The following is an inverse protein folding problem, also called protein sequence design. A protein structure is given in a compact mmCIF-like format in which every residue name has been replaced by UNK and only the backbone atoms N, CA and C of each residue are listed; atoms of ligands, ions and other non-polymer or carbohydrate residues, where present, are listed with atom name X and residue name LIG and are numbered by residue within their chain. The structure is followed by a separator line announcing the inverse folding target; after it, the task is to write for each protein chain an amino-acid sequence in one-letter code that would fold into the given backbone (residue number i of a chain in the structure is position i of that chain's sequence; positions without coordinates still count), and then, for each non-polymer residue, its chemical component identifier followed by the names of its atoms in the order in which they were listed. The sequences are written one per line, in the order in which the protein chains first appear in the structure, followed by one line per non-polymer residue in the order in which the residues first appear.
data_IF_916140631275
#
_entry.id   IF_916140631275
#
_cell.length_a   1.000
_cell.length_b   1.000
_cell.length_c   1.000
_cell.angle_alpha   90.00
_cell.angle_beta   90.00
_cell.angle_gamma   90.00
#
_symmetry.space_group_name_H-M   'P 1'
#
loop_
_entity.id
_entity.type
_entity.pdbx_description
1 polymer ?
#
# COMPACT_ATOMS: atom_id res chain seq x y z
N UNK A 1 -24.22 6.79 5.85
CA UNK A 1 -23.76 5.64 5.15
C UNK A 1 -22.88 5.08 5.08
N UNK A 2 -23.05 3.97 6.18
CA UNK A 2 -21.62 3.31 6.52
C UNK A 2 -20.50 3.07 5.39
N UNK A 3 -19.43 3.45 4.84
CA UNK A 3 -18.39 2.81 3.94
C UNK A 3 -17.66 1.55 4.54
N UNK A 4 -17.63 0.92 3.81
CA UNK A 4 -17.23 -0.76 4.72
C UNK A 4 -15.89 -0.65 4.71
N UNK A 5 -15.37 -0.17 5.61
CA UNK A 5 -13.78 0.28 6.05
C UNK A 5 -13.55 -1.56 6.35
N UNK A 6 -13.96 -2.59 5.76
CA UNK A 6 -12.98 -4.18 6.53
C UNK A 6 -11.90 -4.35 5.63
N UNK A 7 -10.83 -4.38 6.84
CA UNK A 7 -9.72 -5.09 5.63
C UNK A 7 -9.83 -6.73 5.91
N UNK A 8 -9.38 -7.73 5.32
CA UNK A 8 -9.85 -8.80 5.31
C UNK A 8 -8.59 -9.43 6.48
N UNK A 9 -8.72 -8.36 7.84
CA UNK A 9 -8.28 -9.32 8.70
C UNK A 9 -8.03 -10.60 8.99
N UNK A 10 -7.53 -11.40 7.99
CA UNK A 10 -7.32 -12.79 8.66
C UNK A 10 -6.72 -12.81 10.14
N UNK A 11 -6.92 -13.79 11.17
CA UNK A 11 -7.16 -13.96 12.61
C UNK A 11 -5.63 -14.22 12.27
N UNK A 12 -4.38 -13.13 12.68
CA UNK A 12 -3.26 -13.32 11.92
C UNK A 12 -2.51 -12.67 13.48
N UNK A 13 -3.50 -11.99 14.43
CA UNK A 13 -2.93 -11.33 15.82
C UNK A 13 -2.31 -9.96 15.20
N UNK A 14 -2.11 -9.47 13.98
CA UNK A 14 -2.50 -7.60 13.76
C UNK A 14 -3.57 -6.67 13.87
N UNK A 15 -3.72 -6.04 14.58
CA UNK A 15 -4.64 -5.26 14.93
C UNK A 15 -4.51 -4.04 14.22
N UNK A 16 -5.49 -3.60 13.51
CA UNK A 16 -5.27 -2.10 12.38
C UNK A 16 -6.38 -0.86 13.43
N UNK A 17 -5.99 -0.13 14.20
CA UNK A 17 -6.46 1.18 14.61
C UNK A 17 -7.48 1.97 13.12
N UNK A 18 -8.66 1.44 12.81
CA UNK A 18 -9.38 2.09 11.73
C UNK A 18 -9.63 2.95 12.01
N UNK A 19 -9.74 3.37 13.19
CA UNK A 19 -9.95 5.07 13.54
C UNK A 19 -9.39 5.78 13.33
N UNK A 20 -7.78 5.58 13.62
CA UNK A 20 -6.44 6.72 13.43
C UNK A 20 -6.72 6.47 12.33
N UNK A 21 -7.03 6.23 11.43
CA UNK A 21 -6.83 5.76 9.74
C UNK A 21 -7.51 6.32 9.35
N UNK A 22 -8.96 6.71 9.31
CA UNK A 22 -10.43 7.42 8.80
C UNK A 22 -9.98 8.49 9.34
N UNK A 23 -9.64 9.26 10.39
CA UNK A 23 -9.11 10.44 11.09
C UNK A 23 -7.92 10.93 10.48
N UNK A 24 -7.28 10.53 9.39
CA UNK A 24 -6.01 10.18 8.90
C UNK A 24 -4.84 11.25 10.36
N UNK A 25 -4.92 10.55 11.12
CA UNK A 25 -4.38 11.02 12.72
C UNK A 25 -2.96 10.50 12.13
N UNK A 26 -2.03 11.59 12.36
CA UNK A 26 -0.42 11.54 11.74
C UNK A 26 0.15 11.34 10.56
N UNK A 27 -1.32 11.53 9.76
CA UNK A 27 -0.85 11.59 8.14
C UNK A 27 0.29 12.61 7.47
N UNK A 28 0.46 13.99 8.27
CA UNK A 28 0.97 15.30 7.83
C UNK A 28 2.33 14.71 8.17
N UNK A 29 2.72 14.31 9.62
CA UNK A 29 3.83 13.61 9.57
C UNK A 29 4.51 12.54 9.06
N UNK A 30 3.50 11.63 8.54
CA UNK A 30 4.39 10.33 7.77
C UNK A 30 4.26 11.05 5.77
N UNK A 31 3.99 12.14 5.77
CA UNK A 31 3.62 13.44 4.70
C UNK A 31 5.78 13.63 4.96
N UNK A 32 5.70 14.47 6.21
CA UNK A 32 6.80 14.80 6.41
C UNK A 32 7.83 14.08 6.55
N UNK A 33 7.69 13.03 6.83
CA UNK A 33 8.83 11.94 6.57
C UNK A 33 9.51 11.57 5.59
N UNK A 34 8.61 11.51 4.66
CA UNK A 34 8.31 10.59 3.05
C UNK A 34 9.31 12.01 2.59
N UNK A 35 9.13 13.32 3.15
CA UNK A 35 9.92 14.19 1.93
C UNK A 35 11.23 14.68 2.70
N UNK A 36 11.41 14.58 4.15
CA UNK A 36 12.41 15.23 4.74
C UNK A 36 13.46 13.76 4.86
N UNK A 37 13.11 13.06 5.06
CA UNK A 37 13.79 11.64 6.09
C UNK A 37 14.54 11.02 4.23
N UNK A 38 15.90 10.52 4.52
CA UNK A 38 16.43 9.90 3.24
C UNK A 38 15.94 8.33 3.39
N UNK A 39 15.29 8.27 2.04
CA UNK A 39 14.34 7.04 2.34
C UNK A 39 15.75 5.96 1.22
N UNK A 40 15.79 4.66 1.13
CA UNK A 40 16.15 3.66 -0.12
C UNK A 40 15.04 3.36 -0.19
N UNK A 41 15.14 3.36 -2.15
CA UNK A 41 13.97 3.40 -2.85
C UNK A 41 14.54 2.18 -3.86
N UNK A 42 13.43 0.63 -4.13
CA UNK A 42 13.94 -0.46 -4.75
C UNK A 42 12.94 -0.93 -5.61
N UNK A 43 12.99 -1.45 -7.02
CA UNK A 43 12.06 -1.86 -7.36
C UNK A 43 12.18 -3.42 -7.59
N UNK A 44 12.83 -3.74 -6.63
CA UNK A 44 13.00 -5.37 -6.15
C UNK A 44 12.08 -5.60 -5.45
N UNK A 45 11.41 -6.85 -5.54
CA UNK A 45 10.82 -7.53 -4.39
C UNK A 45 11.03 -7.94 -3.39
N UNK A 46 12.01 -8.34 -3.46
CA UNK A 46 12.69 -8.97 -2.36
C UNK A 46 13.47 -8.26 -1.81
N UNK A 47 13.79 -6.72 -2.09
CA UNK A 47 13.78 -5.87 -0.66
C UNK A 47 12.24 -5.01 -0.29
N UNK A 48 11.77 -5.62 0.10
CA UNK A 48 10.36 -5.75 0.91
C UNK A 48 10.73 -6.62 2.47
N UNK A 49 10.70 -5.78 3.12
CA UNK A 49 11.39 -6.85 4.23
C UNK A 49 10.50 -7.39 4.81
N UNK A 50 10.54 -9.17 4.83
CA UNK A 50 9.86 -10.45 5.48
C UNK A 50 8.45 -9.61 6.19
N UNK A 51 8.59 -8.71 7.39
CA UNK A 51 7.57 -8.93 8.04
C UNK A 51 6.71 -7.56 7.69
N UNK A 52 7.34 -6.95 6.94
CA UNK A 52 5.91 -6.24 5.67
C UNK A 52 5.09 -7.03 5.19
N UNK A 53 5.61 -8.35 4.48
CA UNK A 53 5.07 -9.06 3.19
C UNK A 53 4.10 -9.99 4.32
N UNK A 54 4.40 -10.12 5.35
CA UNK A 54 3.64 -11.11 6.30
C UNK A 54 2.76 -9.88 6.63
N UNK A 55 2.56 -8.89 7.12
CA UNK A 55 1.49 -7.89 7.59
C UNK A 55 0.81 -7.69 5.77
N UNK A 56 1.23 -7.52 4.94
CA UNK A 56 0.75 -7.54 3.42
C UNK A 56 -0.46 -8.70 3.72
N UNK A 57 0.01 -9.83 4.33
CA UNK A 57 -0.62 -10.77 3.39
C UNK A 57 -1.91 -11.02 4.28
N UNK A 58 -1.67 -10.83 5.83
CA UNK A 58 -2.48 -10.65 6.36
C UNK A 58 -3.68 -9.76 6.66
N UNK A 59 -3.50 -8.59 5.72
CA UNK A 59 -4.55 -7.43 5.05
C UNK A 59 -5.16 -8.29 3.95
N UNK A 60 -4.55 -9.12 3.90
CA UNK A 60 -5.28 -9.59 2.25
C UNK A 60 -6.30 -10.69 2.62
N UNK A 61 -6.80 -11.04 1.70
CA UNK A 61 -7.80 -12.48 2.04
C UNK A 61 -7.74 -13.41 0.95
N UNK A 62 -6.25 -12.88 0.52
CA UNK A 62 -5.82 -13.84 -1.77
C UNK A 62 -4.51 -13.91 -1.61
N UNK A 63 -4.02 -14.16 -0.02
CA UNK A 63 -2.69 -14.54 -0.43
C UNK A 63 -1.71 -13.33 -0.73
N UNK A 64 -1.12 -12.41 -0.37
CA UNK A 64 0.01 -11.39 -0.76
C UNK A 64 1.16 -11.92 -1.98
N UNK A 65 0.75 -11.56 -3.43
CA UNK A 65 1.32 -12.16 -3.99
C UNK A 65 1.91 -11.10 -5.21
N UNK A 66 3.39 -10.84 -5.40
CA UNK A 66 3.54 -9.68 -5.87
C UNK A 66 4.78 -9.74 -7.09
N UNK A 67 4.88 -9.52 -8.28
CA UNK A 67 6.23 -9.38 -9.70
C UNK A 67 6.65 -8.47 -8.67
N UNK A 68 7.73 -8.53 -10.24
CA UNK A 68 8.76 -7.46 -9.99
C UNK A 68 8.61 -6.78 -11.01
N UNK A 69 8.80 -5.40 -11.61
CA UNK A 69 8.30 -4.99 -12.82
C UNK A 69 8.47 -5.35 -14.21
N UNK A 70 9.52 -6.04 -14.17
CA UNK A 70 9.55 -6.67 -15.49
C UNK A 70 9.28 -8.23 -15.37
N UNK A 71 8.44 -8.76 -13.86
CA UNK A 71 7.86 -10.53 -14.49
C UNK A 71 6.74 -9.92 -14.82
N UNK A 72 5.64 -11.50 -15.45
CA UNK A 72 4.64 -10.78 -15.81
C UNK A 72 3.64 -11.08 -14.47
N UNK A 73 2.77 -10.81 -14.30
CA UNK A 73 1.36 -10.48 -13.02
C UNK A 73 0.10 -10.73 -14.08
N UNK A 74 -0.63 -10.69 -13.38
CA UNK A 74 -2.37 -11.16 -13.93
C UNK A 74 -2.85 -9.83 -13.65
N UNK A 75 -2.82 -9.05 -14.95
CA UNK A 75 -3.89 -8.20 -14.94
C UNK A 75 -4.64 -8.06 -15.76
N UNK A 76 -5.46 -7.21 -15.64
CA UNK A 76 -6.89 -6.76 -16.04
C UNK A 76 -7.56 -7.70 -16.11
N UNK A 77 -8.24 -8.40 -16.93
CA UNK A 77 -9.33 -9.84 -16.79
C UNK A 77 -8.56 -10.93 -16.71
N UNK A 78 -7.34 -11.12 -16.95
CA UNK A 78 -6.44 -12.62 -16.98
C UNK A 78 -6.74 -13.53 -15.61
N UNK A 79 -7.02 -14.49 -16.24
CA UNK A 79 -8.19 -15.50 -15.22
C UNK A 79 -6.61 -16.33 -14.71
N UNK A 80 -5.58 -16.49 -14.63
CA UNK A 80 -4.26 -17.10 -14.74
C UNK A 80 -4.06 -17.20 -13.09
N UNK A 81 -4.34 -17.96 -12.18
CA UNK A 81 -4.03 -18.34 -10.81
C UNK A 81 -3.30 -18.24 -10.51
N UNK A 82 -1.99 -18.69 -11.72
CA UNK A 82 -0.60 -19.46 -11.48
C UNK A 82 0.58 -18.04 -11.51
N UNK A 83 0.11 -16.65 -11.83
CA UNK A 83 0.30 -15.05 -11.93
C UNK A 83 0.07 -14.68 -10.63
N UNK A 84 1.15 -13.79 -10.12
CA UNK A 84 1.28 -12.89 -8.78
C UNK A 84 -0.40 -11.85 -9.20
N UNK A 85 -0.68 -11.38 -8.06
CA UNK A 85 -2.29 -10.75 -8.61
C UNK A 85 -1.96 -9.10 -8.95
N UNK A 86 -0.42 -8.85 -8.03
CA UNK A 86 -0.03 -7.54 -7.89
C UNK A 86 1.64 -7.24 -8.97
N UNK A 87 1.79 -5.93 -9.42
CA UNK A 87 3.09 -6.02 -9.71
C UNK A 87 3.70 -5.25 -8.99
N UNK A 88 5.06 -4.59 -8.93
CA UNK A 88 5.64 -3.72 -7.97
C UNK A 88 5.67 -2.59 -8.81
N UNK A 89 5.18 -1.61 -8.77
CA UNK A 89 5.84 -0.52 -9.26
C UNK A 89 7.76 0.17 -8.37
N UNK A 90 7.34 0.66 -6.98
CA UNK A 90 8.41 0.74 -5.94
C UNK A 90 7.98 0.54 -4.73
N UNK A 91 9.45 0.22 -3.89
CA UNK A 91 9.11 0.06 -2.71
C UNK A 91 9.95 1.27 -2.20
N UNK A 92 9.73 1.75 -1.07
CA UNK A 92 10.95 2.48 -0.59
C UNK A 92 10.70 2.60 0.94
N UNK A 93 11.50 2.72 2.04
CA UNK A 93 11.64 2.46 3.55
C UNK A 93 12.64 3.70 4.11
N UNK A 94 12.63 3.93 4.82
CA UNK A 94 13.76 4.55 5.72
C UNK A 94 12.87 4.61 7.27
N UNK A 95 13.44 4.37 7.94
CA UNK A 95 13.40 4.37 9.84
C UNK A 95 12.14 3.80 10.40
N UNK A 96 11.77 2.69 9.51
CA UNK A 96 10.68 1.91 10.10
C UNK A 96 9.68 2.53 9.28
N UNK A 97 9.38 3.67 8.29
CA UNK A 97 8.53 4.49 7.65
C UNK A 97 8.65 3.42 5.98
N UNK A 98 7.40 3.14 6.01
CA UNK A 98 7.56 2.17 4.72
C UNK A 98 6.68 2.69 3.75
N UNK A 99 6.64 2.88 2.29
CA UNK A 99 5.88 3.43 0.72
C UNK A 99 6.20 2.27 -0.05
N UNK A 100 4.98 1.90 -0.43
CA UNK A 100 4.17 0.15 -1.44
C UNK A 100 3.72 0.80 -2.42
N UNK A 101 4.12 0.82 -3.59
CA UNK A 101 3.23 1.16 -4.81
C UNK A 101 3.21 -0.30 -5.55
N UNK A 102 1.67 -0.71 -5.90
CA UNK A 102 1.74 -1.73 -6.69
C UNK A 102 0.86 -1.33 -7.93
N UNK A 103 0.65 -2.31 -9.05
CA UNK A 103 -0.50 -2.38 -9.58
C UNK A 103 -1.46 -3.52 -9.40
N UNK A 104 -2.78 -3.47 -9.58
CA UNK A 104 -3.44 -4.22 -9.73
C UNK A 104 -4.51 -4.32 -10.97
N UNK A 105 -4.53 -5.61 -11.48
CA UNK A 105 -5.95 -6.12 -12.19
C UNK A 105 -7.38 -5.65 -12.14
N UNK A 106 -8.16 -6.47 -12.62
CA UNK A 106 -9.17 -6.60 -12.66
C UNK A 106 -10.36 -5.62 -14.17
N UNK A 107 -11.37 -5.20 -13.17
CA UNK A 107 -11.85 -3.97 -14.58
C UNK A 107 -10.74 -2.84 -14.57
N UNK A 108 -9.90 -2.94 -15.92
CA UNK A 108 -8.54 -2.08 -15.94
C UNK A 108 -7.27 -2.40 -15.38
N UNK A 109 -6.71 -1.37 -15.39
CA UNK A 109 -5.43 -1.44 -14.67
C UNK A 109 -5.45 -0.10 -13.43
N UNK A 110 -5.42 -0.83 -12.61
CA UNK A 110 -5.11 0.53 -10.99
C UNK A 110 -4.03 0.61 -10.32
N UNK A 111 -3.56 1.50 -9.68
CA UNK A 111 -2.18 1.63 -8.67
C UNK A 111 -2.76 1.60 -7.47
N UNK A 112 -2.13 0.33 -6.54
CA UNK A 112 -2.36 1.02 -5.03
C UNK A 112 -1.47 1.52 -4.45
N UNK A 113 -1.47 2.53 -3.35
CA UNK A 113 -0.41 2.47 -2.61
C UNK A 113 -1.13 2.95 -1.26
N UNK A 114 0.31 2.09 0.00
CA UNK A 114 0.28 1.62 0.50
C UNK A 114 1.25 2.71 1.35
N UNK A 115 1.02 3.03 2.59
CA UNK A 115 1.73 3.66 3.61
C UNK A 115 1.94 3.15 5.08
N UNK A 116 2.62 2.73 5.59
CA UNK A 116 3.05 1.72 6.68
C UNK A 116 4.23 2.07 7.49
N UNK A 117 3.62 2.71 8.94
CA UNK A 117 5.25 3.19 9.99
C UNK A 117 4.93 1.77 11.17
N UNK A 118 6.02 1.17 11.53
CA UNK A 118 6.51 0.30 12.31
C UNK A 118 7.18 0.92 13.60
N UNK A 119 6.79 0.48 14.61
CA UNK A 119 7.43 0.61 16.07
C UNK A 119 7.57 -0.87 16.83
N UNK A 120 8.71 -1.11 16.99
CA UNK A 120 8.96 -2.64 17.74
C UNK A 120 8.23 -3.66 17.24
N UNK A 121 8.53 -3.82 15.55
CA UNK A 121 8.07 -4.76 14.93
C UNK A 121 6.22 -4.92 14.95
N UNK A 122 5.47 -3.85 15.46
CA UNK A 122 4.05 -3.66 14.98
C UNK A 122 3.88 -2.36 14.19
N UNK A 123 2.82 -2.47 13.65
CA UNK A 123 2.32 -1.58 12.83
C UNK A 123 1.45 -0.17 13.42
N UNK A 124 1.94 0.85 13.57
CA UNK A 124 1.23 1.85 14.25
C UNK A 124 0.48 3.01 13.85
N UNK A 125 0.96 3.04 12.19
CA UNK A 125 0.15 3.83 10.99
C UNK A 125 0.40 3.10 9.88
N UNK A 126 -0.80 3.06 9.30
CA UNK A 126 -1.38 2.48 8.03
C UNK A 126 -2.69 3.28 7.05
N UNK A 127 -2.01 3.61 5.86
CA UNK A 127 -3.08 4.59 4.73
C UNK A 127 -2.75 3.53 3.60
N UNK A 128 -3.99 3.33 3.24
CA UNK A 128 -4.05 3.08 1.68
C UNK A 128 -4.56 4.10 0.90
N UNK A 129 -4.45 4.03 -0.53
CA UNK A 129 -4.36 4.90 -1.48
C UNK A 129 -4.90 4.15 -2.91
N UNK A 130 -5.80 4.85 -3.55
CA UNK A 130 -6.02 4.19 -4.96
C UNK A 130 -5.80 5.45 -5.87
N UNK A 131 -5.61 4.95 -7.48
CA UNK A 131 -5.40 6.13 -8.61
C UNK A 131 -4.87 4.89 -9.89
N UNK A 132 -5.67 5.95 -10.36
CA UNK A 132 -5.04 5.08 -12.21
C UNK A 132 -3.85 5.74 -12.78
N UNK A 133 -3.05 6.40 -12.20
CA UNK A 133 -1.56 6.81 -12.08
C UNK A 133 -0.87 6.12 -12.02
N UNK A 134 0.16 5.93 -12.90
CA UNK A 134 1.38 4.86 -12.49
C UNK A 134 2.72 5.76 -11.61
N UNK A 135 2.75 5.85 -10.44
CA UNK A 135 3.65 6.57 -9.62
C UNK A 135 5.31 5.89 -10.02
N UNK A 136 6.01 7.04 -10.13
CA UNK A 136 7.44 6.73 -10.71
C UNK A 136 8.68 7.19 -9.55
N UNK A 137 8.11 7.28 -8.58
CA UNK A 137 8.39 8.30 -7.41
C UNK A 137 7.60 8.44 -6.08
N UNK A 138 8.58 8.55 -5.26
CA UNK A 138 7.85 8.65 -3.59
C UNK A 138 7.37 10.26 -3.92
N UNK A 139 7.51 11.21 -4.14
CA UNK A 139 7.45 12.71 -4.51
C UNK A 139 6.12 12.67 -5.33
N UNK A 140 6.28 11.51 -6.38
CA UNK A 140 4.79 11.50 -6.92
C UNK A 140 3.74 11.31 -6.04
N UNK A 141 3.74 10.26 -5.33
CA UNK A 141 3.28 9.77 -4.20
C UNK A 141 2.34 11.39 -3.79
N UNK A 142 3.79 11.86 -2.36
CA UNK A 142 3.24 13.01 -1.91
C UNK A 142 2.22 13.87 -2.31
N UNK A 143 2.78 14.42 -3.74
CA UNK A 143 1.66 15.06 -4.33
C UNK A 143 0.22 14.91 -4.06
N UNK A 144 0.49 13.35 -4.81
CA UNK A 144 -0.93 12.75 -4.96
C UNK A 144 -1.84 12.98 -4.05
N UNK A 145 -1.19 12.81 -2.61
CA UNK A 145 -1.74 12.48 -1.38
C UNK A 145 -2.30 13.62 -1.13
N UNK A 146 -1.51 14.82 -0.82
CA UNK A 146 -2.02 16.44 -0.41
C UNK A 146 -3.20 16.35 -1.60
N UNK A 147 -3.14 16.52 -2.72
CA UNK A 147 -4.17 17.11 -3.40
C UNK A 147 -5.47 15.89 -3.41
N UNK A 148 -5.27 14.59 -2.96
CA UNK A 148 -6.95 14.14 -3.44
C UNK A 148 -7.02 13.13 -1.46
N UNK A 149 -5.87 13.72 0.03
CA UNK A 149 -6.55 12.77 0.57
C UNK A 149 -7.78 13.50 1.35
N UNK A 150 -8.49 14.24 0.84
CA UNK A 150 -9.71 14.24 1.41
C UNK A 150 -10.87 14.25 -0.24
N UNK A 151 -10.86 13.77 -0.96
CA UNK A 151 -11.51 13.27 -1.94
C UNK A 151 -11.94 11.86 -1.79
N UNK A 152 -13.30 11.84 -1.72
CA UNK A 152 -13.47 10.23 -1.88
C UNK A 152 -12.84 9.44 -3.19
N UNK A 153 -12.76 8.10 -2.84
CA UNK A 153 -11.78 7.25 -3.37
C UNK A 153 -10.78 7.71 -3.21
N UNK A 154 -9.68 9.02 -3.08
CA UNK A 154 -8.28 9.40 -3.14
C UNK A 154 -7.35 8.09 -1.87
N UNK A 155 -7.89 9.18 -0.97
CA UNK A 155 -7.14 8.28 0.20
C UNK A 155 -8.04 7.69 0.89
N UNK A 156 -8.10 6.23 1.37
CA UNK A 156 -9.16 5.44 2.67
C UNK A 156 -10.12 4.49 0.88
N UNK A 157 -9.83 5.03 0.03
CA UNK A 157 -11.11 4.50 -1.16
C UNK A 157 -10.74 3.26 -1.51
N UNK A 158 -10.24 2.18 -0.90
CA UNK A 158 -10.44 0.68 -1.23
C UNK A 158 -9.33 -0.02 0.11
N UNK A 159 -9.99 -0.11 1.48
CA UNK A 159 -9.46 -0.83 2.52
C UNK A 159 -9.03 -2.50 1.85
N UNK A 160 -9.97 -2.59 0.91
CA UNK A 160 -8.98 -3.93 0.21
C UNK A 160 -7.81 -3.72 -0.83
N UNK A 161 -6.77 -4.37 0.01
CA UNK A 161 -5.41 -4.71 -0.24
C UNK A 161 -5.00 -5.61 -1.46
#
# INVERSE_FOLDING_TARGET
MLSSYSFAQNNCGITVDTMKIYLDENLDDFISDLQTQKFKTSKDKNQIPGSIMQYLNCLTSDNFSIANPNEEYRCCCESSQKLPKRKLLFFSESKGTFLITYLTGGVGVSTKIVMLKLQDDKVIDLWTGYSFTEFKSKEQVVKYIKAKRKIKFGLHGSIGL
#
